data_IF_785330729166
#
_entry.id   IF_785330729166
#
_cell.length_a   1.000
_cell.length_b   1.000
_cell.length_c   1.000
_cell.angle_alpha   90.00
_cell.angle_beta   90.00
_cell.angle_gamma   90.00
#
_symmetry.space_group_name_H-M   'P 1'
#
loop_
_entity.id
_entity.type
_entity.pdbx_description
1 polymer ?
#
# COMPACT_ATOMS: atom_id res chain seq x y z
N UNK A 1 -9.31 10.48 -12.25
CA UNK A 1 -8.29 9.78 -12.66
C UNK A 1 -8.44 9.40 -11.15
N UNK A 2 -7.12 10.07 -10.11
CA UNK A 2 -6.90 9.30 -8.79
C UNK A 2 -7.89 9.61 -8.04
N UNK A 3 -9.18 10.51 -8.11
CA UNK A 3 -10.71 10.29 -7.58
C UNK A 3 -11.50 9.08 -8.01
N UNK A 4 -11.24 8.75 -8.90
CA UNK A 4 -11.79 7.60 -9.40
C UNK A 4 -11.63 6.04 -8.93
N UNK A 5 -10.08 6.05 -9.09
CA UNK A 5 -9.64 4.57 -8.32
C UNK A 5 -9.94 4.80 -6.66
N UNK A 6 -9.60 6.43 -5.91
CA UNK A 6 -10.02 6.26 -4.43
C UNK A 6 -11.44 5.60 -4.06
N UNK A 7 -12.36 6.32 -5.30
CA UNK A 7 -13.94 5.88 -5.51
C UNK A 7 -14.20 4.62 -5.67
N UNK A 8 -13.71 3.48 -6.47
CA UNK A 8 -13.31 1.94 -6.49
C UNK A 8 -13.25 1.67 -4.98
N UNK A 9 -11.93 2.19 -4.41
CA UNK A 9 -11.08 1.78 -3.71
C UNK A 9 -12.15 1.65 -1.93
N UNK A 10 -12.76 3.11 -2.31
CA UNK A 10 -13.75 2.99 -0.61
C UNK A 10 -15.01 2.22 -1.23
N UNK A 11 -15.28 1.87 -2.30
CA UNK A 11 -16.73 0.66 -2.70
C UNK A 11 -16.00 -0.58 -3.17
N UNK A 12 -14.83 -0.54 -2.29
CA UNK A 12 -14.50 -1.86 -2.35
C UNK A 12 -14.59 -2.82 -1.09
N UNK A 13 -15.05 -4.42 -0.67
CA UNK A 13 -15.46 -4.96 0.10
C UNK A 13 -13.96 -5.00 1.09
N UNK A 14 -14.02 -4.63 2.18
CA UNK A 14 -12.99 -5.10 3.08
C UNK A 14 -11.78 -4.03 3.10
N UNK A 15 -12.12 -3.04 2.30
CA UNK A 15 -11.38 -1.72 2.37
C UNK A 15 -11.81 -0.67 2.73
N UNK A 16 -10.91 0.65 3.56
CA UNK A 16 -11.43 1.76 4.26
C UNK A 16 -9.99 2.85 3.94
N UNK A 17 -10.39 3.40 4.50
CA UNK A 17 -9.43 5.33 5.31
C UNK A 17 -9.09 5.29 3.93
N UNK A 18 -8.94 5.37 2.59
CA UNK A 18 -8.15 5.54 1.26
C UNK A 18 -8.02 6.74 1.33
N UNK A 19 -6.71 6.78 1.36
CA UNK A 19 -6.13 8.62 1.59
C UNK A 19 -4.85 8.77 0.40
N UNK A 20 -4.96 9.57 -0.03
CA UNK A 20 -3.12 9.99 -1.13
C UNK A 20 -2.10 10.54 -0.06
N UNK A 21 -1.01 9.59 -0.48
CA UNK A 21 0.23 10.34 0.32
C UNK A 21 0.78 11.21 -0.33
N UNK A 22 1.45 12.42 0.19
CA UNK A 22 1.62 13.71 -0.13
C UNK A 22 3.34 13.04 -0.31
N UNK A 23 4.35 14.07 -0.97
CA UNK A 23 5.30 13.69 -1.24
C UNK A 23 6.48 13.59 0.25
N UNK A 24 6.16 14.43 1.09
CA UNK A 24 6.43 14.78 2.60
C UNK A 24 6.01 13.70 3.18
N UNK A 25 4.96 13.03 3.16
CA UNK A 25 4.55 11.69 3.67
C UNK A 25 6.03 10.42 2.93
N UNK A 26 5.69 10.43 2.00
CA UNK A 26 6.50 9.39 0.89
C UNK A 26 7.83 9.49 1.33
N UNK A 27 8.63 10.44 1.94
CA UNK A 27 9.90 10.40 2.05
C UNK A 27 10.12 10.57 3.51
N UNK A 28 9.25 10.97 4.86
CA UNK A 28 9.28 10.01 5.97
C UNK A 28 9.18 8.41 5.55
N UNK A 29 8.10 7.75 5.19
CA UNK A 29 7.89 6.69 5.19
C UNK A 29 9.34 5.82 4.68
N UNK A 30 9.93 6.10 3.01
CA UNK A 30 11.37 5.68 2.99
C UNK A 30 12.03 5.67 4.18
N UNK A 31 12.37 6.69 5.10
CA UNK A 31 13.13 6.74 6.30
C UNK A 31 12.81 5.73 7.40
N UNK A 32 11.54 5.40 7.84
CA UNK A 32 11.03 4.56 8.69
C UNK A 32 11.16 3.21 8.59
N UNK A 33 11.24 2.54 6.67
CA UNK A 33 10.75 1.78 6.50
C UNK A 33 11.58 0.63 6.43
N UNK A 34 12.15 -0.76 6.41
CA UNK A 34 13.25 -1.70 6.31
C UNK A 34 13.24 -1.75 4.54
N UNK A 35 14.28 -1.71 4.34
CA UNK A 35 15.04 -1.40 2.79
C UNK A 35 14.80 -3.01 2.63
N UNK A 36 14.53 -4.30 2.94
CA UNK A 36 14.10 -5.31 2.69
C UNK A 36 13.06 -5.33 2.31
N UNK A 37 11.84 -4.23 2.30
CA UNK A 37 10.53 -4.49 2.06
C UNK A 37 10.27 -3.47 0.58
N UNK A 38 11.05 -4.34 -0.24
CA UNK A 38 11.41 -3.76 -2.17
C UNK A 38 9.67 -3.25 -2.41
N UNK A 39 8.54 -4.36 -1.90
CA UNK A 39 7.36 -3.88 -2.15
C UNK A 39 6.58 -2.75 -1.63
N UNK A 40 7.08 -1.70 -0.43
CA UNK A 40 7.01 -0.53 -0.12
C UNK A 40 7.23 0.16 -0.85
N UNK A 41 8.64 0.56 -1.02
CA UNK A 41 9.62 1.26 -1.83
C UNK A 41 9.13 1.57 -3.13
N UNK A 42 9.04 0.17 -3.84
CA UNK A 42 7.87 -0.16 -5.10
C UNK A 42 6.92 0.88 -5.13
N UNK A 43 6.18 0.88 -4.22
CA UNK A 43 4.71 1.87 -4.16
C UNK A 43 4.71 3.00 -3.96
N UNK A 44 6.30 3.81 -3.53
CA UNK A 44 6.78 5.20 -2.99
C UNK A 44 7.13 5.66 -4.35
N UNK A 45 7.71 4.77 -4.59
CA UNK A 45 8.30 5.10 -6.38
C UNK A 45 7.53 5.54 -7.89
N UNK A 46 6.32 5.31 -7.53
CA UNK A 46 5.43 5.32 -8.45
C UNK A 46 4.82 7.21 -8.27
N UNK A 47 4.53 7.80 -9.38
CA UNK A 47 3.58 8.73 -8.88
C UNK A 47 2.94 9.19 -8.47
N UNK A 48 1.66 7.93 -8.07
CA UNK A 48 0.53 8.27 -7.19
C UNK A 48 0.57 7.15 -6.19
N UNK A 49 0.63 7.04 -4.96
CA UNK A 49 0.76 6.56 -3.58
C UNK A 49 -0.68 6.54 -3.16
N UNK A 50 -1.33 5.56 -2.77
CA UNK A 50 -2.61 5.53 -1.40
C UNK A 50 -2.20 4.73 -0.52
N UNK A 51 -2.57 5.66 0.98
CA UNK A 51 -2.43 4.40 2.30
C UNK A 51 -4.18 4.11 2.11
N UNK A 52 -4.55 3.07 2.64
CA UNK A 52 -5.65 2.53 3.07
C UNK A 52 -5.58 1.46 4.31
N UNK A 53 -6.69 0.88 4.94
CA UNK A 53 -6.71 0.14 5.54
C UNK A 53 -7.61 -1.05 5.13
N UNK A 54 -7.30 -2.51 5.35
CA UNK A 54 -7.99 -3.60 4.72
C UNK A 54 -8.05 -4.45 6.67
N UNK A 55 -9.38 -5.41 6.27
CA UNK A 55 -9.81 -6.30 7.15
C UNK A 55 -9.53 -7.56 6.00
N UNK A 56 -10.00 -8.94 7.43
CA UNK A 56 -9.80 -10.16 6.52
C UNK A 56 -11.12 -10.46 6.05
N UNK A 57 -12.06 -9.20 5.60
CA UNK A 57 -12.91 -9.71 4.40
C UNK A 57 -12.39 -9.05 3.41
N UNK A 58 -11.37 -8.82 2.99
CA UNK A 58 -10.25 -8.59 1.84
C UNK A 58 -10.11 -9.69 0.68
N UNK A 59 -9.95 -9.86 -0.14
CA UNK A 59 -9.63 -10.68 -0.35
C UNK A 59 -8.24 -11.44 -0.33
N UNK A 60 -7.40 -12.84 -0.33
CA UNK A 60 -6.07 -13.17 -0.25
C UNK A 60 -5.36 -12.32 -1.10
N UNK A 61 -3.91 -12.27 -0.91
CA UNK A 61 -2.54 -11.54 -2.22
C UNK A 61 -2.86 -12.53 -3.61
N UNK A 62 -2.43 -11.67 -4.15
CA UNK A 62 -2.60 -12.32 -5.74
C UNK A 62 -1.19 -13.34 -6.00
N UNK A 63 -0.38 -12.91 -5.55
CA UNK A 63 1.27 -13.92 -5.63
C UNK A 63 1.35 -13.87 -3.44
N UNK A 64 2.91 -14.05 -3.73
CA UNK A 64 3.73 -14.60 -1.83
C UNK A 64 3.75 -13.03 -1.74
N UNK A 65 3.80 -13.07 -0.82
CA UNK A 65 3.96 -11.95 0.12
C UNK A 65 5.15 -11.66 1.22
N UNK A 66 6.15 -12.74 1.27
CA UNK A 66 7.24 -13.06 1.57
C UNK A 66 8.13 -14.04 0.59
N UNK A 67 9.28 -13.47 0.23
CA UNK A 67 10.12 -14.38 -0.48
C UNK A 67 11.53 -14.31 0.17
N UNK A 68 12.49 -15.93 0.69
CA UNK A 68 13.07 -16.20 1.32
C UNK A 68 13.89 -17.05 -0.22
N UNK A 69 15.19 -16.05 0.08
CA UNK A 69 16.12 -16.38 -0.94
C UNK A 69 17.51 -15.97 -1.00
N UNK A 70 18.41 -17.41 -0.43
CA UNK A 70 19.70 -17.45 0.20
C UNK A 70 20.07 -17.36 1.24
N UNK A 71 18.73 -16.83 2.44
CA UNK A 71 18.60 -16.88 3.75
C UNK A 71 18.37 -15.46 3.93
N UNK A 72 18.31 -14.62 3.35
CA UNK A 72 17.96 -13.13 3.42
C UNK A 72 15.90 -13.19 3.27
N UNK A 73 15.28 -12.42 3.65
CA UNK A 73 13.67 -12.25 3.46
C UNK A 73 13.41 -10.95 2.87
N UNK A 74 12.65 -11.10 1.95
CA UNK A 74 12.20 -9.58 1.37
C UNK A 74 11.05 -9.91 0.93
N UNK A 75 10.04 -8.54 1.43
CA UNK A 75 8.63 -8.68 1.07
C UNK A 75 8.55 -7.68 -1.03
N UNK A 76 8.30 -9.15 -1.85
CA UNK A 76 7.67 -7.97 -3.11
C UNK A 76 6.86 -7.69 -3.43
N UNK A 77 7.33 -6.33 -4.33
CA UNK A 77 5.92 -5.39 -4.69
C UNK A 77 4.53 -6.80 -4.99
N UNK A 78 3.51 -6.44 -4.65
CA UNK A 78 2.39 -7.41 -5.09
C UNK A 78 1.29 -6.58 -6.39
N UNK A 79 1.03 -7.38 -7.39
CA UNK A 79 -0.07 -6.56 -8.36
C UNK A 79 -1.05 -6.33 -7.56
N UNK A 80 -1.94 -5.02 -7.66
CA UNK A 80 -3.33 -4.36 -7.33
C UNK A 80 -4.52 -4.98 -8.14
N UNK A 81 -4.79 -5.69 -8.47
CA UNK A 81 -6.02 -5.69 -9.78
C UNK A 81 -6.93 -5.02 -9.81
N UNK A 82 -7.18 -4.37 -8.18
CA UNK A 82 -8.69 -3.10 -8.07
C UNK A 82 -8.55 -1.89 -8.75
N UNK A 83 -6.98 -2.17 -8.50
CA UNK A 83 -6.72 -0.44 -9.69
C UNK A 83 -6.83 -0.47 -10.87
N UNK A 84 -7.51 0.01 -11.95
CA UNK A 84 -6.98 0.05 -13.30
C UNK A 84 -6.13 1.08 -14.17
N UNK A 85 -4.88 1.42 -13.52
CA UNK A 85 -3.94 1.83 -13.73
C UNK A 85 -2.64 1.27 -14.16
N UNK A 86 -1.83 1.72 -14.61
CA UNK A 86 -0.49 1.15 -15.21
C UNK A 86 0.93 1.41 -13.92
N UNK A 87 1.30 0.13 -13.85
CA UNK A 87 2.26 0.29 -12.92
C UNK A 87 1.94 -0.17 -12.03
N UNK A 88 0.86 -0.99 -11.45
CA UNK A 88 0.20 -1.23 -10.10
C UNK A 88 0.84 -2.19 -9.23
N UNK A 89 1.55 -1.63 -7.93
CA UNK A 89 1.47 -2.16 -6.98
C UNK A 89 0.91 -2.21 -5.52
N UNK A 90 1.28 -3.29 -4.86
CA UNK A 90 0.59 -2.86 -3.22
C UNK A 90 1.74 -3.72 -2.07
N UNK A 91 1.99 -3.40 -1.16
CA UNK A 91 2.72 -4.00 -0.18
C UNK A 91 2.09 -3.36 1.35
N UNK A 92 2.38 -4.05 1.71
CA UNK A 92 1.82 -4.09 3.66
C UNK A 92 3.20 -3.34 4.24
N UNK A 93 3.49 -2.38 4.76
CA UNK A 93 4.43 -2.01 5.47
C UNK A 93 5.04 -2.61 6.48
N UNK A 94 5.84 -2.26 7.20
CA UNK A 94 6.53 -2.67 8.40
C UNK A 94 5.75 -1.73 9.44
N UNK A 95 5.68 -2.30 10.35
CA UNK A 95 5.07 -1.90 11.98
C UNK A 95 5.37 -0.67 12.70
N UNK A 96 6.62 -0.24 12.23
CA UNK A 96 6.80 1.34 12.28
C UNK A 96 6.27 2.21 11.33
N UNK A 97 5.93 1.90 10.01
CA UNK A 97 5.49 2.86 9.09
C UNK A 97 3.62 2.34 9.42
N UNK A 98 3.46 1.24 9.97
CA UNK A 98 1.90 1.44 10.11
C UNK A 98 1.86 2.13 11.20
N UNK A 99 2.51 2.05 12.08
CA UNK A 99 1.62 2.84 13.75
C UNK A 99 1.79 4.63 13.05
N UNK A 100 3.16 5.00 12.16
CA UNK A 100 3.49 6.16 12.18
C UNK A 100 2.17 6.51 10.92
N UNK A 101 1.68 5.70 10.10
CA UNK A 101 0.70 6.19 8.89
C UNK A 101 -1.02 6.29 9.84
N UNK A 102 -1.33 5.43 10.80
CA UNK A 102 -2.61 5.25 11.66
C UNK A 102 -2.50 6.44 12.45
N UNK A 103 -1.10 7.04 13.21
CA UNK A 103 -1.28 8.44 13.81
C UNK A 103 -1.66 9.80 12.44
N UNK A 104 -0.80 9.80 11.56
CA UNK A 104 -0.55 11.04 10.53
C UNK A 104 -1.97 10.81 10.07
N UNK A 105 -2.87 9.93 9.32
CA UNK A 105 -4.34 10.18 9.18
C UNK A 105 -5.43 9.54 10.38
N UNK A 106 -4.99 9.97 11.68
CA UNK A 106 -6.08 9.51 12.12
C UNK A 106 -7.16 8.30 12.54
N UNK A 107 -6.12 7.03 11.68
CA UNK A 107 -7.18 6.08 11.34
C UNK A 107 -7.39 5.40 12.79
N UNK A 108 -8.67 5.19 13.11
CA UNK A 108 -9.22 3.94 13.85
C UNK A 108 -9.12 2.97 13.45
N UNK A 109 -8.39 1.72 14.31
CA UNK A 109 -8.11 0.62 13.48
C UNK A 109 -8.83 -0.32 15.08
N UNK A 110 -9.72 -0.98 13.65
CA UNK A 110 -10.20 -2.21 14.99
C UNK A 110 -9.70 -3.53 14.45
N UNK A 111 -9.60 -4.47 13.91
CA UNK A 111 -8.81 -5.84 13.27
C UNK A 111 -7.96 -5.35 11.90
N UNK A 112 -7.88 -4.26 11.89
CA UNK A 112 -7.55 -3.86 10.01
C UNK A 112 -6.19 -3.31 10.32
N UNK A 113 -5.36 -3.77 9.16
CA UNK A 113 -3.68 -3.32 8.47
C UNK A 113 -3.75 -2.43 7.31
N UNK A 114 -2.58 -1.56 7.71
CA UNK A 114 -2.55 0.15 6.77
C UNK A 114 -1.78 -1.56 5.12
N UNK A 115 -2.22 -0.57 3.99
CA UNK A 115 -1.47 -1.16 2.88
C UNK A 115 -1.17 0.24 1.92
N UNK A 116 -0.17 -0.01 1.41
CA UNK A 116 0.01 1.12 0.55
C UNK A 116 0.33 0.47 -1.23
N UNK A 117 -0.50 1.41 -1.51
CA UNK A 117 -0.46 1.18 -3.62
C UNK A 117 -0.41 2.20 -4.13
N UNK A 118 0.67 1.66 -4.84
CA UNK A 118 1.91 2.55 -6.01
C UNK A 118 1.12 2.57 -7.04
N UNK A 119 0.90 3.52 -7.86
CA UNK A 119 0.80 3.47 -9.86
C UNK A 119 1.00 5.09 -9.92
N UNK A 120 1.03 4.66 -11.43
CA UNK A 120 1.72 5.88 -12.49
C UNK A 120 0.46 6.99 -13.06
N UNK A 121 -0.15 5.96 -13.82
CA UNK A 121 -1.69 6.90 -14.45
C UNK A 121 -2.23 6.01 -14.81
N UNK A 122 -3.25 6.25 -15.14
CA UNK A 122 -4.48 5.81 -15.75
C UNK A 122 -5.27 6.21 -16.94
N UNK A 123 -5.66 5.58 -17.74
CA UNK A 123 -6.60 4.38 -18.17
C UNK A 123 -5.86 3.25 -18.90
N UNK A 124 -5.94 1.87 -18.39
CA UNK A 124 -5.78 1.07 -19.76
C UNK A 124 -7.21 0.51 -19.79
#
# INVERSE_FOLDING_TARGET
MVRQIIKTLSETKGLDNVNLLKEEIKDIIRNLENDSNEGVISCLDRKYTLVLTHDSNFRDPVREIVKKENGEITFPPIPFPEVKATNVVSSSPSKEVHDFLVKEFNLTLEDDATLLIGFDSGIK
#
